data_IF_143774990416
#
_entry.id   IF_143774990416
#
_cell.length_a   1.000
_cell.length_b   1.000
_cell.length_c   1.000
_cell.angle_alpha   90.00
_cell.angle_beta   90.00
_cell.angle_gamma   90.00
#
_symmetry.space_group_name_H-M   'P 1'
#
loop_
_entity.id
_entity.type
_entity.pdbx_description
1 polymer ?
#
# COMPACT_ATOMS: atom_id res chain seq x y z
N UNK A 1 7.38 -24.85 -13.49
CA UNK A 1 6.40 -24.40 -14.17
C UNK A 1 5.86 -23.09 -13.51
N UNK A 2 5.16 -23.65 -12.73
CA UNK A 2 4.57 -22.51 -11.58
C UNK A 2 5.16 -21.97 -10.89
N UNK A 3 6.50 -21.81 -10.04
CA UNK A 3 7.76 -21.66 -9.49
C UNK A 3 8.08 -20.29 -10.62
N UNK A 4 8.43 -20.45 -11.50
CA UNK A 4 8.80 -19.61 -13.15
C UNK A 4 7.90 -18.45 -13.08
N UNK A 5 6.34 -19.12 -13.09
CA UNK A 5 5.45 -17.99 -12.83
C UNK A 5 4.85 -16.66 -12.01
N UNK A 6 4.98 -17.61 -11.22
CA UNK A 6 4.87 -16.65 -9.39
C UNK A 6 6.06 -15.44 -9.49
N UNK A 7 7.38 -16.37 -10.15
CA UNK A 7 8.32 -15.13 -9.92
C UNK A 7 8.36 -13.73 -10.80
N UNK A 8 7.95 -14.13 -12.32
CA UNK A 8 6.89 -13.51 -13.31
C UNK A 8 5.97 -12.31 -12.89
N UNK A 9 4.76 -12.95 -11.68
CA UNK A 9 3.38 -12.31 -11.19
C UNK A 9 4.06 -10.97 -10.46
N UNK A 10 5.19 -11.67 -9.45
CA UNK A 10 5.55 -11.09 -8.15
C UNK A 10 6.29 -9.90 -8.49
N UNK A 11 7.03 -10.10 -10.03
CA UNK A 11 8.19 -8.86 -10.54
C UNK A 11 6.89 -8.19 -10.94
N UNK A 12 5.97 -8.29 -11.78
CA UNK A 12 5.12 -7.27 -12.25
C UNK A 12 4.21 -6.94 -11.43
N UNK A 13 4.03 -7.48 -10.33
CA UNK A 13 3.06 -6.65 -9.51
C UNK A 13 3.84 -5.84 -8.42
N UNK A 14 5.49 -6.53 -8.43
CA UNK A 14 6.05 -4.92 -7.47
C UNK A 14 6.28 -3.72 -8.36
N UNK A 15 6.60 -4.19 -9.69
CA UNK A 15 6.34 -2.81 -10.94
C UNK A 15 4.98 -1.64 -10.77
N UNK A 16 4.48 -2.30 -10.97
CA UNK A 16 2.40 -1.93 -10.76
C UNK A 16 2.89 -1.17 -9.48
N UNK A 17 2.94 -1.94 -8.41
CA UNK A 17 3.17 -1.04 -6.63
C UNK A 17 4.32 0.02 -7.19
N UNK A 18 5.31 -0.06 -7.43
CA UNK A 18 6.25 1.06 -7.32
C UNK A 18 5.93 2.53 -8.83
N UNK A 19 4.78 2.38 -9.55
CA UNK A 19 4.57 2.76 -10.47
C UNK A 19 2.85 4.16 -9.53
N UNK A 20 2.98 3.13 -9.14
CA UNK A 20 1.67 3.74 -8.39
C UNK A 20 2.14 4.51 -7.46
N UNK A 21 3.11 4.52 -6.52
CA UNK A 21 3.95 5.26 -5.32
C UNK A 21 4.13 6.26 -5.70
N UNK A 22 5.44 6.07 -7.35
CA UNK A 22 5.98 7.23 -7.92
C UNK A 22 4.79 8.31 -8.60
N UNK A 23 3.72 7.76 -9.17
CA UNK A 23 2.77 8.61 -9.58
C UNK A 23 1.77 9.35 -8.51
N UNK A 24 1.70 8.76 -7.55
CA UNK A 24 0.61 9.22 -6.11
C UNK A 24 2.43 10.54 -5.86
N UNK A 25 3.08 10.12 -5.31
CA UNK A 25 4.67 11.25 -4.95
C UNK A 25 4.21 11.93 -6.09
N UNK A 26 4.06 12.30 -7.41
CA UNK A 26 4.38 13.36 -8.29
C UNK A 26 2.71 13.94 -8.28
N UNK A 27 1.73 13.58 -8.21
CA UNK A 27 0.72 14.22 -7.99
C UNK A 27 0.53 15.23 -6.60
N UNK A 28 0.84 14.21 -5.69
CA UNK A 28 1.52 14.86 -4.37
C UNK A 28 2.02 16.57 -4.79
N UNK A 29 3.23 16.13 -5.27
CA UNK A 29 3.94 17.68 -5.59
C UNK A 29 3.37 18.43 -6.16
N UNK A 30 2.57 18.13 -6.98
CA UNK A 30 2.08 19.30 -7.76
C UNK A 30 0.63 19.74 -7.16
N UNK A 31 0.12 19.23 -6.22
CA UNK A 31 -0.74 19.26 -5.32
C UNK A 31 -0.62 20.94 -4.73
N UNK A 32 -0.94 21.57 -4.94
CA UNK A 32 -1.10 23.23 -4.09
C UNK A 32 -1.90 23.29 -2.96
N UNK A 33 -2.65 22.26 -2.65
CA UNK A 33 -3.99 22.02 -1.87
C UNK A 33 -2.97 21.83 -0.59
N UNK A 34 -2.32 20.88 -0.77
CA UNK A 34 -1.31 19.95 0.29
C UNK A 34 0.30 20.17 0.51
N UNK A 35 0.99 19.81 1.45
CA UNK A 35 2.68 19.62 0.90
C UNK A 35 2.78 18.25 1.78
N UNK A 36 3.78 17.90 1.36
CA UNK A 36 4.43 16.05 1.70
C UNK A 36 4.87 15.42 2.76
N UNK A 37 4.15 16.71 3.73
CA UNK A 37 4.07 16.38 5.37
C UNK A 37 2.52 16.39 5.96
N UNK A 38 2.06 17.56 5.45
CA UNK A 38 0.56 18.03 5.93
C UNK A 38 -0.27 16.54 5.61
N UNK A 39 -0.20 15.70 4.70
CA UNK A 39 -1.13 15.16 3.87
C UNK A 39 -0.48 13.86 5.09
N UNK A 40 0.18 13.62 5.89
CA UNK A 40 0.83 12.75 6.55
C UNK A 40 -0.16 12.53 7.67
N UNK A 41 0.02 13.65 8.54
CA UNK A 41 -0.69 14.00 9.51
C UNK A 41 -2.13 13.62 9.62
N UNK A 42 -2.88 14.31 8.27
CA UNK A 42 -4.41 14.26 7.99
C UNK A 42 -4.94 13.08 7.24
N UNK A 43 -4.04 11.77 7.14
CA UNK A 43 -3.91 10.48 6.96
C UNK A 43 -3.66 9.71 8.61
N UNK A 44 -2.72 10.37 8.96
CA UNK A 44 -2.71 9.50 10.24
C UNK A 44 -3.55 9.29 11.27
N UNK A 45 -4.10 11.13 11.58
CA UNK A 45 -4.79 11.21 12.20
C UNK A 45 -6.43 10.90 12.17
N UNK A 46 -6.53 10.61 11.23
CA UNK A 46 -8.17 9.90 10.65
C UNK A 46 -8.10 7.94 10.40
N UNK A 47 -6.92 7.64 10.73
CA UNK A 47 -6.71 6.28 10.39
C UNK A 47 -5.84 5.82 11.92
N UNK A 48 -6.09 5.50 12.70
CA UNK A 48 -5.74 4.88 14.44
C UNK A 48 -4.77 3.46 14.16
N UNK A 49 -5.24 2.65 12.72
CA UNK A 49 -5.26 1.60 12.87
C UNK A 49 -3.77 1.32 12.25
N UNK A 50 -3.73 2.40 11.00
CA UNK A 50 -2.38 2.66 10.58
C UNK A 50 -0.93 2.97 12.02
N UNK A 51 -1.12 3.89 12.74
CA UNK A 51 -0.37 4.41 13.93
C UNK A 51 -0.31 3.03 14.25
N UNK A 52 -1.16 2.64 14.89
CA UNK A 52 -0.99 1.13 15.74
C UNK A 52 -0.22 0.25 14.88
N UNK A 53 -0.24 0.23 13.94
CA UNK A 53 0.82 -0.64 13.18
C UNK A 53 2.41 -0.29 13.17
N UNK A 54 2.30 0.97 12.86
CA UNK A 54 3.54 1.84 12.58
C UNK A 54 4.41 1.62 14.37
N UNK A 55 3.78 2.17 15.25
CA UNK A 55 4.23 1.55 16.81
C UNK A 55 4.70 -0.22 16.85
N UNK A 56 3.69 -1.21 16.61
CA UNK A 56 4.27 -2.09 16.46
C UNK A 56 5.77 -3.01 15.87
N UNK A 57 5.87 -1.81 14.52
CA UNK A 57 6.88 -1.97 13.72
C UNK A 57 8.11 -0.98 14.35
N UNK A 58 7.80 -0.40 15.15
CA UNK A 58 8.69 0.59 15.79
C UNK A 58 10.20 -0.30 16.27
N UNK A 59 9.88 -1.76 16.70
CA UNK A 59 10.65 -2.93 17.04
C UNK A 59 11.39 -3.69 15.53
N UNK A 60 11.18 -2.93 14.72
CA UNK A 60 11.60 -4.47 13.10
C UNK A 60 13.01 -3.80 12.68
N UNK A 61 13.57 -4.95 12.30
CA UNK A 61 15.15 -4.28 12.32
C UNK A 61 15.08 -3.67 10.44
N UNK A 62 13.85 -3.68 10.39
CA UNK A 62 13.40 -3.16 9.00
C UNK A 62 13.12 -1.87 8.82
N UNK A 63 12.13 -1.48 9.54
CA UNK A 63 11.46 0.07 9.75
C UNK A 63 11.95 0.74 10.79
N UNK A 64 12.78 0.01 11.77
CA UNK A 64 12.82 0.69 13.51
C UNK A 64 13.77 1.81 13.17
N UNK A 65 14.44 1.80 12.23
CA UNK A 65 15.00 3.57 12.04
C UNK A 65 14.45 4.62 11.23
N UNK A 66 13.80 4.25 10.18
CA UNK A 66 12.89 5.43 9.85
C UNK A 66 11.83 5.98 10.67
N UNK A 67 11.10 4.91 11.53
CA UNK A 67 10.09 5.31 12.47
C UNK A 67 10.69 6.06 13.56
N UNK A 68 11.65 5.82 14.36
CA UNK A 68 12.51 6.45 15.54
C UNK A 68 13.34 7.81 14.80
N UNK A 69 13.60 7.64 13.45
CA UNK A 69 13.68 9.03 13.02
C UNK A 69 12.58 10.22 12.86
N UNK A 70 11.49 9.77 12.61
CA UNK A 70 10.39 10.45 12.20
C UNK A 70 9.15 10.80 13.27
N UNK A 71 9.35 9.66 14.24
CA UNK A 71 8.46 9.63 14.75
C UNK A 71 8.89 9.69 16.45
N UNK A 72 8.09 10.03 17.20
CA UNK A 72 8.38 10.40 18.64
C UNK A 72 7.27 9.46 19.95
N UNK A 73 8.52 8.53 19.83
CA UNK A 73 7.89 7.04 20.51
C UNK A 73 8.01 7.11 21.90
N UNK A 74 6.90 7.23 23.25
CA UNK A 74 7.16 7.30 23.84
C UNK A 74 6.70 5.52 24.39
N UNK A 75 7.70 5.21 25.31
CA UNK A 75 7.45 3.68 26.16
C UNK A 75 6.34 3.77 27.44
N UNK A 76 5.42 3.44 27.11
CA UNK A 76 4.54 2.98 28.28
C UNK A 76 4.79 1.85 28.96
N UNK A 77 5.09 1.65 30.30
CA UNK A 77 5.02 0.78 31.37
C UNK A 77 3.72 0.12 31.34
N UNK A 78 2.92 -0.72 31.33
CA UNK A 78 1.60 -1.55 31.93
C UNK A 78 2.53 -2.64 32.36
N UNK A 79 1.61 -2.99 33.68
CA UNK A 79 2.08 -4.07 34.67
C UNK A 79 2.43 -5.50 34.12
N UNK A 80 2.01 -5.37 32.89
CA UNK A 80 2.23 -7.33 32.01
C UNK A 80 2.99 -6.96 30.58
N UNK A 81 2.86 -5.71 30.11
CA UNK A 81 3.34 -5.75 29.09
C UNK A 81 4.49 -3.62 28.44
N UNK A 82 5.19 -4.04 27.86
CA UNK A 82 5.98 -3.02 27.29
C UNK A 82 5.29 -2.50 26.09
N UNK A 83 4.89 -1.31 25.95
CA UNK A 83 4.15 -1.09 24.28
C UNK A 83 4.94 0.77 24.29
N UNK A 84 5.11 0.14 23.03
CA UNK A 84 5.55 1.74 22.40
C UNK A 84 4.29 2.50 21.68
N UNK A 85 4.05 3.61 22.24
CA UNK A 85 3.28 4.76 21.61
C UNK A 85 3.61 6.01 20.71
N UNK A 86 3.42 6.26 19.75
CA UNK A 86 3.45 7.19 18.95
C UNK A 86 2.80 8.00 19.71
N UNK A 87 4.19 9.08 19.96
CA UNK A 87 2.68 10.21 20.47
C UNK A 87 2.86 11.76 19.83
N UNK A 88 3.64 11.67 18.74
CA UNK A 88 3.93 12.97 17.71
C UNK A 88 4.43 12.28 16.26
N UNK A 89 4.34 12.32 15.03
CA UNK A 89 4.98 12.28 13.89
C UNK A 89 4.96 13.31 13.25
N UNK A 90 4.89 15.03 13.51
CA UNK A 90 5.70 16.01 13.02
C UNK A 90 6.56 15.78 11.74
N UNK A 91 7.00 16.61 11.05
CA UNK A 91 8.03 16.21 10.00
C UNK A 91 8.36 14.85 9.33
N UNK A 92 6.70 13.81 9.26
CA UNK A 92 7.47 12.77 8.84
C UNK A 92 6.67 12.90 7.47
N UNK A 93 7.28 12.76 5.97
CA UNK A 93 7.48 13.23 4.90
C UNK A 93 6.59 12.20 4.14
N UNK A 94 5.73 12.39 3.33
CA UNK A 94 4.77 11.02 2.43
C UNK A 94 5.41 10.34 2.08
N UNK A 95 7.03 10.29 1.40
CA UNK A 95 7.92 9.67 0.73
C UNK A 95 8.28 8.33 1.98
N UNK A 96 8.63 9.08 3.16
CA UNK A 96 8.96 7.82 4.57
C UNK A 96 7.62 7.19 4.68
N UNK A 97 6.38 7.79 4.87
CA UNK A 97 5.33 7.03 5.08
C UNK A 97 5.06 5.86 4.22
N UNK A 98 5.15 6.09 2.83
CA UNK A 98 5.02 4.87 1.73
C UNK A 98 6.09 4.04 2.05
N UNK A 99 7.37 4.02 2.40
CA UNK A 99 8.08 2.80 3.04
C UNK A 99 7.69 2.44 4.13
N UNK A 100 7.26 2.62 4.76
CA UNK A 100 6.35 2.04 5.98
C UNK A 100 5.36 1.42 5.78
N UNK A 101 4.84 1.72 5.02
CA UNK A 101 3.06 1.21 4.68
C UNK A 101 3.01 -0.45 3.98
N UNK A 102 2.85 -0.99 4.38
CA UNK A 102 2.29 -2.12 3.33
C UNK A 102 1.93 -2.48 2.11
N UNK A 103 2.11 -2.65 1.54
CA UNK A 103 1.13 -2.35 -0.07
C UNK A 103 -0.85 -2.49 0.43
N UNK A 104 -1.16 -3.16 1.46
CA UNK A 104 -2.62 -3.02 1.45
C UNK A 104 -2.58 -1.45 2.19
N UNK A 105 -1.83 -1.07 2.69
CA UNK A 105 -1.92 -0.04 3.75
C UNK A 105 -1.67 1.61 2.67
N UNK A 106 -0.96 0.72 1.84
CA UNK A 106 -0.25 1.91 0.59
C UNK A 106 -1.78 2.20 -0.04
N UNK A 107 -2.86 0.99 -0.71
CA UNK A 107 -4.42 1.14 -1.13
C UNK A 107 -5.11 2.66 -0.48
N UNK A 108 -5.42 1.85 1.21
CA UNK A 108 -5.98 3.08 1.54
C UNK A 108 -4.93 4.68 1.72
N UNK A 109 -4.22 4.73 2.13
CA UNK A 109 -3.83 6.00 1.63
C UNK A 109 -3.81 6.40 0.41
N UNK A 110 -4.03 5.66 -1.14
CA UNK A 110 -3.80 5.96 -2.34
C UNK A 110 -5.38 6.56 -2.46
N UNK A 111 -6.35 5.66 -1.59
CA UNK A 111 -7.34 6.30 -1.56
C UNK A 111 -7.94 7.36 -1.30
N UNK A 112 -7.71 8.18 -0.02
CA UNK A 112 -7.97 8.75 0.49
C UNK A 112 -7.27 9.77 0.16
N UNK A 113 -5.80 9.77 -0.25
CA UNK A 113 -5.44 11.10 -1.26
C UNK A 113 -6.31 11.54 -2.30
N UNK A 114 -6.56 10.54 -3.25
CA UNK A 114 -7.63 10.60 -4.47
C UNK A 114 -8.54 11.06 -4.34
N UNK A 115 -9.64 10.50 -3.29
CA UNK A 115 -10.91 10.57 -2.84
C UNK A 115 -11.42 11.95 -2.23
N UNK A 116 -10.92 12.36 -0.93
CA UNK A 116 -10.27 13.72 -0.69
C UNK A 116 -10.35 14.99 -1.45
N UNK A 117 -9.73 14.62 -2.44
CA UNK A 117 -9.57 15.05 -3.50
C UNK A 117 -10.46 15.32 -4.82
N UNK A 118 -11.02 14.33 -4.84
CA UNK A 118 -11.92 13.87 -6.08
C UNK A 118 -11.60 14.03 -7.32
N UNK A 119 -10.28 13.62 -7.22
CA UNK A 119 -9.11 13.27 -8.53
C UNK A 119 -9.16 12.02 -9.08
N UNK A 120 -9.36 11.94 -10.28
CA UNK A 120 -8.85 10.63 -10.62
C UNK A 120 -7.92 9.58 -10.94
N UNK A 121 -8.51 8.47 -11.11
CA UNK A 121 -7.48 7.33 -9.83
C UNK A 121 -8.45 6.02 -10.62
N UNK A 122 -6.63 5.40 -10.54
CA UNK A 122 -6.90 3.63 -11.21
C UNK A 122 -8.32 3.05 -10.09
N UNK A 123 -9.25 2.28 -10.50
CA UNK A 123 -10.24 1.70 -9.73
C UNK A 123 -9.63 0.86 -9.20
N UNK A 124 -9.81 1.24 -7.63
CA UNK A 124 -9.39 0.15 -6.28
C UNK A 124 -9.69 -1.29 -6.38
N UNK A 125 -10.85 -1.97 -6.96
CA UNK A 125 -11.00 -3.06 -7.48
C UNK A 125 -9.45 -3.75 -7.99
N UNK A 126 -9.10 -2.79 -9.30
CA UNK A 126 -7.94 -3.67 -10.04
C UNK A 126 -6.41 -2.96 -8.93
N UNK A 127 -6.54 -2.64 -8.74
CA UNK A 127 -5.25 -2.36 -7.63
C UNK A 127 -5.72 -4.13 -6.49
N UNK A 128 -6.81 -3.92 -5.64
CA UNK A 128 -7.10 -5.22 -5.14
C UNK A 128 -6.45 -6.63 -5.50
N UNK A 129 -6.76 -6.35 -7.22
CA UNK A 129 -6.63 -7.72 -7.95
C UNK A 129 -5.09 -7.93 -8.34
N UNK A 130 -4.02 -6.88 -7.57
CA UNK A 130 -2.83 -6.53 -8.24
C UNK A 130 -2.09 -7.08 -6.63
N UNK A 131 -2.38 -6.87 -5.29
CA UNK A 131 -2.78 -7.21 -4.40
C UNK A 131 -2.41 -8.92 -4.08
N UNK A 132 -4.16 -9.24 -4.49
CA UNK A 132 -4.37 -10.87 -4.18
C UNK A 132 -3.21 -11.48 -5.08
N UNK A 133 -2.97 -11.11 -6.62
CA UNK A 133 -2.03 -11.57 -7.29
C UNK A 133 -0.42 -11.71 -6.62
N UNK A 134 0.21 -10.37 -6.06
CA UNK A 134 1.27 -10.02 -5.45
C UNK A 134 1.27 -11.28 -4.19
N UNK A 135 0.08 -11.53 -3.65
CA UNK A 135 0.04 -12.14 -2.02
C UNK A 135 0.21 -13.79 -2.43
N UNK A 136 -0.81 -14.19 -3.55
CA UNK A 136 -0.56 -15.34 -3.77
C UNK A 136 0.57 -16.04 -4.11
N UNK A 137 1.49 -14.97 -4.67
CA UNK A 137 2.56 -15.81 -5.33
C UNK A 137 3.93 -15.66 -4.08
N UNK A 138 3.70 -14.60 -3.07
CA UNK A 138 4.97 -14.30 -2.74
C UNK A 138 4.62 -15.47 -1.44
N UNK A 139 3.20 -16.03 -1.38
CA UNK A 139 2.70 -16.99 -0.21
C UNK A 139 3.22 -18.74 -0.72
N UNK A 140 3.45 -18.81 -1.91
CA UNK A 140 3.42 -19.78 -2.83
C UNK A 140 2.22 -20.88 -2.68
N UNK A 141 1.33 -20.13 -3.03
CA UNK A 141 0.12 -20.66 -3.38
C UNK A 141 0.27 -20.92 -5.06
N UNK A 142 0.04 -22.17 -5.40
CA UNK A 142 -0.38 -22.61 -6.85
C UNK A 142 -1.47 -21.45 -7.13
N UNK A 143 -0.75 -20.65 -8.43
CA UNK A 143 -1.43 -19.72 -9.26
C UNK A 143 -2.26 -20.31 -10.14
N UNK A 144 -1.27 -21.97 -10.59
CA UNK A 144 -2.10 -22.47 -11.45
C UNK A 144 -3.37 -23.48 -11.22
N UNK A 145 -3.49 -23.85 -9.97
CA UNK A 145 -4.11 -24.98 -9.47
C UNK A 145 -5.52 -25.06 -9.75
N UNK A 146 -6.16 -24.25 -10.46
CA UNK A 146 -7.91 -23.63 -10.63
C UNK A 146 -7.94 -23.39 -12.19
N UNK A 147 -6.81 -23.69 -12.86
CA UNK A 147 -7.00 -23.53 -14.19
C UNK A 147 -8.00 -24.28 -15.22
N UNK A 148 -8.63 -25.50 -14.57
CA UNK A 148 -9.30 -26.67 -14.73
C UNK A 148 -10.75 -25.84 -14.93
N UNK A 149 -11.23 -25.92 -15.97
CA UNK A 149 -12.45 -25.69 -16.35
C UNK A 149 -13.64 -24.66 -15.49
N UNK A 150 -13.18 -23.61 -16.40
CA UNK A 150 -14.40 -22.53 -16.46
C UNK A 150 -15.14 -21.46 -15.11
N UNK A 151 -14.34 -22.44 -13.82
CA UNK A 151 -14.38 -21.72 -12.71
C UNK A 151 -14.03 -20.74 -12.49
N UNK A 152 -12.99 -20.02 -13.23
CA UNK A 152 -12.35 -18.75 -12.69
C UNK A 152 -12.78 -18.04 -13.87
N UNK A 153 -13.61 -16.99 -13.82
CA UNK A 153 -14.31 -15.71 -14.91
C UNK A 153 -13.07 -14.72 -14.23
N UNK A 154 -12.71 -13.80 -15.67
CA UNK A 154 -11.81 -12.86 -15.58
C UNK A 154 -12.50 -11.67 -14.71
N UNK A 155 -12.52 -11.18 -14.02
CA UNK A 155 -13.48 -9.68 -13.57
C UNK A 155 -13.84 -9.01 -14.37
N UNK A 156 -14.95 -8.88 -14.72
CA UNK A 156 -15.74 -7.98 -15.78
C UNK A 156 -14.93 -6.70 -16.00
N UNK A 157 -14.44 -5.31 -15.36
CA UNK A 157 -13.49 -4.79 -15.30
C UNK A 157 -12.52 -5.13 -16.46
N UNK A 158 -11.66 -5.96 -15.85
CA UNK A 158 -10.37 -6.60 -16.80
C UNK A 158 -10.66 -6.87 -18.24
N UNK A 159 -12.21 -7.51 -18.59
CA UNK A 159 -12.58 -7.79 -19.85
C UNK A 159 -13.54 -6.97 -20.31
N UNK A 160 -13.63 -5.62 -19.62
CA UNK A 160 -13.86 -4.61 -20.82
C UNK A 160 -12.42 -3.79 -20.97
N UNK A 161 -11.74 -3.44 -19.72
CA UNK A 161 -10.09 -2.76 -20.47
C UNK A 161 -9.83 -3.39 -21.64
N UNK A 162 -10.00 -4.82 -21.70
CA UNK A 162 -9.09 -5.44 -22.71
C UNK A 162 -10.30 -5.54 -23.89
N UNK A 163 -11.32 -5.57 -24.00
CA UNK A 163 -11.81 -5.56 -25.42
C UNK A 163 -11.72 -4.17 -25.78
N UNK A 164 -11.16 -2.67 -24.96
CA UNK A 164 -11.04 -1.65 -25.82
C UNK A 164 -9.99 -1.74 -26.30
N UNK A 165 -9.07 -2.55 -25.95
CA UNK A 165 -7.63 -2.27 -26.18
C UNK A 165 -7.61 -3.32 -27.99
N UNK A 166 -8.20 -4.30 -27.70
CA UNK A 166 -8.68 -5.60 -28.85
C UNK A 166 -9.51 -4.54 -30.16
N UNK A 167 -10.53 -3.64 -29.94
CA UNK A 167 -11.33 -2.79 -30.48
C UNK A 167 -10.21 -1.27 -31.63
N UNK A 168 -9.25 -1.41 -31.39
CA UNK A 168 -7.57 -0.52 -31.87
C UNK A 168 -7.23 -1.37 -32.79
#
# INVERSE_FOLDING_TARGET
>A
IDMHFRFIISKMCSDIEHDLKVKLLKDIENDSSTNGYDIVDEFLSTNPYIVRKLEANSVSPFTSDLIHKYFTIQRTYNRSNQKNEIIAYDDCPVWVLLELLTFGDFIRFYEFYYSSRNLPKLATPIINLVKSLRNGAAHNNCILSDLAHGTSRSPRIISQEISQISSI
#
